data_IF_361051710545
#
_entry.id   IF_361051710545
#
_cell.length_a   1.000
_cell.length_b   1.000
_cell.length_c   1.000
_cell.angle_alpha   90.00
_cell.angle_beta   90.00
_cell.angle_gamma   90.00
#
_symmetry.space_group_name_H-M   'P 1'
#
loop_
_entity.id
_entity.type
_entity.pdbx_description
1 polymer ?
#
# COMPACT_ATOMS: atom_id res chain seq x y z
N UNK A 1 13.80 -18.15 26.93
CA UNK A 1 13.43 -16.62 26.21
C UNK A 1 12.86 -15.41 27.10
N UNK A 2 12.20 -15.59 28.09
CA UNK A 2 12.01 -14.51 28.91
C UNK A 2 12.78 -13.46 29.21
N UNK A 3 13.64 -14.37 30.34
CA UNK A 3 14.97 -13.20 31.06
C UNK A 3 15.98 -12.64 29.55
N UNK A 4 15.88 -13.40 28.65
CA UNK A 4 16.59 -12.81 27.26
C UNK A 4 15.85 -11.50 26.94
N UNK A 5 14.30 -11.63 27.06
CA UNK A 5 12.81 -10.48 26.19
C UNK A 5 12.68 -9.26 27.61
N UNK A 6 13.19 -9.85 28.36
CA UNK A 6 12.82 -8.68 29.81
C UNK A 6 13.42 -7.65 29.78
N UNK A 7 14.95 -7.52 28.83
CA UNK A 7 15.22 -6.28 29.41
C UNK A 7 14.76 -5.13 28.12
N UNK A 8 14.21 -6.01 26.97
CA UNK A 8 13.68 -4.76 26.20
C UNK A 8 12.16 -4.59 25.94
N UNK A 9 11.60 -5.24 27.45
CA UNK A 9 10.25 -4.64 27.25
C UNK A 9 9.97 -3.08 27.89
N UNK A 10 9.24 -2.66 27.62
CA UNK A 10 9.48 -0.94 27.73
C UNK A 10 7.58 -0.98 27.55
N UNK A 11 7.12 0.22 28.34
CA UNK A 11 5.50 1.18 28.08
C UNK A 11 6.08 2.03 26.90
N UNK A 12 5.57 1.31 25.91
CA UNK A 12 5.71 2.25 24.22
C UNK A 12 4.96 3.16 24.38
N UNK A 13 3.76 3.16 24.98
CA UNK A 13 2.82 4.00 24.83
C UNK A 13 3.25 5.31 25.73
N UNK A 14 3.98 5.40 26.80
CA UNK A 14 4.62 6.23 27.70
C UNK A 14 5.45 6.88 27.04
N UNK A 15 6.52 6.18 26.32
CA UNK A 15 7.90 6.21 26.09
C UNK A 15 7.75 7.75 24.76
N UNK A 16 6.69 7.20 24.07
CA UNK A 16 6.22 7.91 22.80
C UNK A 16 5.41 9.37 22.94
N UNK A 17 4.62 8.98 24.01
CA UNK A 17 4.16 10.27 24.77
C UNK A 17 4.92 11.53 25.23
N UNK A 18 5.78 11.02 26.38
CA UNK A 18 7.07 11.48 26.81
C UNK A 18 7.63 12.38 25.90
N UNK A 19 8.52 11.54 24.30
CA UNK A 19 8.96 12.04 23.94
C UNK A 19 8.18 13.03 22.86
N UNK A 20 6.95 12.90 22.22
CA UNK A 20 6.42 14.20 21.70
C UNK A 20 6.13 15.14 22.74
N UNK A 21 6.02 15.25 23.84
CA UNK A 21 6.13 16.70 24.84
C UNK A 21 7.78 16.53 25.17
N UNK A 22 8.71 15.90 24.86
CA UNK A 22 9.64 17.05 24.59
C UNK A 22 10.17 17.62 23.25
N UNK A 23 9.28 17.07 22.31
CA UNK A 23 9.52 18.18 20.80
C UNK A 23 10.16 17.13 20.06
N UNK A 24 10.41 15.72 20.10
CA UNK A 24 11.03 14.34 19.44
C UNK A 24 9.98 14.28 18.18
N UNK A 25 11.14 14.08 16.94
CA UNK A 25 10.17 13.46 15.79
C UNK A 25 9.70 12.45 15.82
N UNK A 26 8.36 11.80 15.47
CA UNK A 26 7.84 10.50 15.79
C UNK A 26 7.88 10.11 14.08
N UNK A 27 8.43 9.03 14.33
CA UNK A 27 8.01 7.97 12.68
C UNK A 27 7.31 7.04 12.84
N UNK A 28 6.27 6.26 12.37
CA UNK A 28 5.17 5.38 12.58
C UNK A 28 5.58 4.79 10.67
N UNK A 29 6.34 3.81 10.89
CA UNK A 29 6.42 2.83 9.74
C UNK A 29 5.41 1.84 9.55
N UNK A 30 4.60 2.00 8.47
CA UNK A 30 3.43 0.67 8.14
C UNK A 30 4.29 -0.63 7.80
N UNK A 31 3.08 -1.58 7.72
CA UNK A 31 3.49 -2.52 6.82
C UNK A 31 2.63 -2.67 5.80
N UNK A 32 3.03 -3.82 5.17
CA UNK A 32 1.72 -4.63 3.73
C UNK A 32 1.66 -3.44 2.62
N UNK A 33 0.07 -2.97 2.64
CA UNK A 33 -0.51 -1.70 2.09
C UNK A 33 -2.13 -1.63 2.23
N UNK A 34 -2.78 -0.50 1.86
CA UNK A 34 -3.98 -0.38 1.72
C UNK A 34 -5.13 -0.96 1.76
N UNK A 35 -5.07 -1.79 0.32
CA UNK A 35 -5.29 -2.81 -0.34
C UNK A 35 -5.54 -4.21 0.78
N UNK A 36 -4.52 -4.91 1.29
CA UNK A 36 -3.94 -5.54 2.18
C UNK A 36 -4.79 -5.59 3.32
N UNK A 37 -5.26 -4.36 3.95
CA UNK A 37 -6.03 -4.73 5.11
C UNK A 37 -7.13 -5.54 4.92
N UNK A 38 -7.40 -5.41 6.40
CA UNK A 38 -8.10 -6.80 6.99
C UNK A 38 -9.70 -6.06 6.45
N UNK A 39 -9.85 -4.90 7.12
CA UNK A 39 -11.15 -3.75 7.22
C UNK A 39 -11.59 -3.46 6.33
N UNK A 40 -10.33 -2.72 5.45
CA UNK A 40 -10.34 -1.70 3.98
C UNK A 40 -10.45 -2.24 3.09
N UNK A 41 -9.52 -3.75 3.18
CA UNK A 41 -9.15 -4.00 1.78
C UNK A 41 -9.84 -5.50 1.09
N UNK A 42 -9.22 -5.88 -0.03
CA UNK A 42 -10.10 -6.69 -0.48
C UNK A 42 -10.33 -8.14 -0.35
N UNK A 43 -11.19 -8.13 0.70
CA UNK A 43 -11.26 -9.38 1.31
C UNK A 43 -11.83 -10.61 -0.09
N UNK A 44 -11.66 -11.73 0.82
CA UNK A 44 -10.32 -12.32 1.39
C UNK A 44 -9.33 -12.72 1.29
N UNK A 45 -9.15 -11.41 -0.16
CA UNK A 45 -7.34 -11.45 -0.29
C UNK A 45 -6.88 -10.36 0.47
N UNK A 46 -6.04 -10.17 1.71
CA UNK A 46 -6.37 -9.19 2.49
C UNK A 46 -5.02 -10.23 4.00
N UNK A 47 -4.45 -8.88 4.61
CA UNK A 47 -3.69 -9.81 5.56
C UNK A 47 -4.63 -9.75 6.91
N UNK A 48 -4.19 -10.50 7.72
CA UNK A 48 -4.64 -10.80 9.24
C UNK A 48 -4.75 -8.94 10.36
N UNK A 49 -4.32 -8.38 9.89
CA UNK A 49 -3.82 -6.87 10.21
C UNK A 49 -4.51 -5.64 9.70
N UNK A 50 -4.73 -4.45 10.52
CA UNK A 50 -5.14 -3.40 9.77
C UNK A 50 -3.48 -2.63 9.64
N UNK A 51 -3.57 -2.18 8.42
CA UNK A 51 -2.74 -1.70 7.21
C UNK A 51 -3.01 -0.01 6.95
N UNK A 52 -3.38 0.44 7.38
CA UNK A 52 -4.26 1.98 7.30
C UNK A 52 -3.37 2.80 8.14
N UNK A 53 -3.21 4.08 8.00
CA UNK A 53 -2.50 5.01 8.60
C UNK A 53 -3.45 4.74 10.33
N UNK A 54 -4.88 5.04 10.29
CA UNK A 54 -5.50 4.80 11.74
C UNK A 54 -5.15 4.26 12.14
N UNK A 55 -4.06 2.77 11.97
CA UNK A 55 -3.79 2.00 12.90
C UNK A 55 -2.32 2.33 13.85
N UNK A 56 -1.86 3.05 13.34
CA UNK A 56 -0.21 3.43 14.11
C UNK A 56 -1.14 3.93 15.33
N UNK A 57 -1.66 4.80 15.49
CA UNK A 57 -2.07 5.38 16.78
C UNK A 57 -2.17 4.14 17.55
N UNK A 58 -3.56 3.35 17.41
CA UNK A 58 -4.05 2.88 18.05
C UNK A 58 -2.96 1.60 18.04
N UNK A 59 -2.24 0.68 17.56
CA UNK A 59 -1.32 -0.39 17.76
C UNK A 59 -0.32 0.49 18.86
N UNK A 60 0.35 1.66 18.49
CA UNK A 60 1.22 2.57 19.24
C UNK A 60 0.96 2.69 20.82
N UNK A 61 -0.49 3.08 20.70
CA UNK A 61 -1.08 3.30 22.14
C UNK A 61 -0.79 5.07 22.53
N UNK A 62 -0.89 5.41 21.26
CA UNK A 62 -0.61 7.11 21.34
C UNK A 62 -2.17 7.57 20.61
N UNK A 63 -2.75 8.77 21.00
CA UNK A 63 -3.35 10.01 20.21
C UNK A 63 -3.63 9.73 19.23
N UNK A 64 -4.90 10.33 17.72
CA UNK A 64 -4.52 9.97 16.80
C UNK A 64 -4.56 11.49 16.24
N UNK A 65 -4.33 12.28 17.37
CA UNK A 65 -3.19 13.52 16.72
C UNK A 65 -2.37 13.68 16.84
N UNK A 66 -1.14 12.75 17.28
CA UNK A 66 -0.04 12.73 17.23
C UNK A 66 0.17 12.76 15.40
N UNK A 67 -0.62 12.24 14.36
CA UNK A 67 0.04 12.07 13.09
C UNK A 67 -0.48 13.37 12.50
N UNK A 68 0.49 13.89 12.70
CA UNK A 68 0.53 15.40 11.50
C UNK A 68 0.82 15.55 10.31
N UNK A 69 1.69 14.52 9.70
CA UNK A 69 1.70 14.18 8.42
C UNK A 69 2.04 12.25 8.07
N UNK A 70 0.88 12.23 6.76
CA UNK A 70 0.83 11.15 6.24
C UNK A 70 1.13 10.74 4.93
N UNK A 71 2.40 10.72 5.09
CA UNK A 71 3.09 10.25 3.46
C UNK A 71 2.65 8.96 2.86
N UNK A 72 1.85 8.34 2.25
CA UNK A 72 1.07 7.35 1.23
C UNK A 72 2.76 7.34 0.08
N UNK A 73 3.14 5.94 0.45
CA UNK A 73 4.17 5.59 -0.50
C UNK A 73 3.37 4.30 -2.00
N UNK A 74 3.48 5.01 -3.06
CA UNK A 74 2.94 4.27 -3.92
C UNK A 74 3.72 4.22 -5.68
N UNK A 75 3.79 3.28 -5.99
CA UNK A 75 4.67 2.96 -7.38
C UNK A 75 3.78 3.74 -8.31
N UNK A 76 4.74 3.84 -9.51
CA UNK A 76 4.43 4.55 -10.37
C UNK A 76 2.95 3.77 -11.42
N UNK A 77 3.57 2.48 -11.20
CA UNK A 77 2.38 1.26 -11.74
C UNK A 77 1.91 0.29 -10.38
N UNK A 78 0.83 -0.26 -11.19
CA UNK A 78 0.38 -1.06 -9.80
C UNK A 78 1.16 -2.56 -9.66
N UNK A 79 1.10 -3.28 -8.77
CA UNK A 79 1.53 -4.43 -8.68
C UNK A 79 1.04 -5.46 -7.41
N UNK A 80 0.54 -6.60 -7.61
CA UNK A 80 0.08 -7.56 -6.64
C UNK A 80 0.40 -8.90 -6.97
N UNK A 81 1.21 -9.40 -5.51
CA UNK A 81 0.90 -10.76 -5.28
C UNK A 81 -0.02 -11.89 -4.80
N UNK A 82 0.00 -12.66 -5.45
CA UNK A 82 -1.00 -14.11 -5.49
C UNK A 82 -2.00 -13.55 -6.07
N UNK A 83 -3.79 -13.86 -5.70
CA UNK A 83 -4.75 -13.99 -6.30
C UNK A 83 -5.31 -12.60 -5.58
N UNK A 84 -6.70 -12.05 -6.21
CA UNK A 84 -7.38 -11.36 -5.47
C UNK A 84 -7.73 -10.24 -7.00
N UNK A 85 -8.47 -9.01 -6.79
CA UNK A 85 -9.36 -8.02 -7.66
C UNK A 85 -7.75 -7.44 -8.39
N UNK A 86 -7.69 -7.49 -9.96
CA UNK A 86 -6.75 -6.46 -9.95
C UNK A 86 -7.01 -5.82 -11.76
N UNK A 87 -8.13 -4.79 -11.63
CA UNK A 87 -8.85 -4.02 -12.65
C UNK A 87 -7.81 -3.56 -13.98
N UNK A 88 -6.62 -3.17 -13.63
CA UNK A 88 -5.46 -2.82 -14.45
C UNK A 88 -4.27 -3.90 -14.68
N UNK A 89 -4.73 -5.02 -14.21
CA UNK A 89 -3.86 -6.18 -14.66
C UNK A 89 -3.31 -5.86 -16.29
N UNK A 90 -2.21 -6.30 -16.50
CA UNK A 90 -1.54 -6.24 -17.69
C UNK A 90 -0.83 -7.62 -17.91
N UNK A 91 -1.21 -7.93 -19.10
CA UNK A 91 -0.07 -9.39 -19.38
C UNK A 91 1.78 -9.11 -19.37
N UNK A 92 2.06 -9.51 -17.97
CA UNK A 92 3.08 -9.27 -17.30
C UNK A 92 3.76 -10.66 -17.53
N UNK A 93 3.73 -11.73 -18.50
CA UNK A 93 4.22 -12.81 -18.28
C UNK A 93 5.34 -13.02 -19.98
N UNK A 94 4.37 -12.77 -21.28
CA UNK A 94 4.38 -12.32 -22.63
C UNK A 94 5.67 -11.27 -22.85
N UNK A 95 7.26 -11.67 -23.06
CA UNK A 95 8.11 -10.99 -23.66
C UNK A 95 7.05 -9.61 -24.66
N UNK A 96 7.37 -8.48 -24.30
CA UNK A 96 7.42 -7.04 -25.49
C UNK A 96 5.98 -6.49 -24.93
N UNK A 97 5.42 -6.91 -23.90
CA UNK A 97 4.24 -6.73 -23.40
C UNK A 97 4.91 -5.47 -22.26
N UNK A 98 4.05 -4.49 -21.92
CA UNK A 98 4.22 -3.31 -21.22
C UNK A 98 4.17 -4.28 -19.80
N UNK A 99 3.52 -5.20 -19.59
CA UNK A 99 3.32 -5.52 -18.36
C UNK A 99 5.01 -6.35 -17.76
N UNK A 100 5.06 -7.26 -18.80
CA UNK A 100 6.40 -8.07 -18.87
C UNK A 100 7.17 -6.49 -18.47
N UNK A 101 7.70 -5.37 -19.47
CA UNK A 101 8.38 -4.39 -19.31
C UNK A 101 8.51 -4.42 -17.95
N UNK A 102 7.41 -4.02 -16.90
CA UNK A 102 7.62 -3.65 -15.51
C UNK A 102 7.88 -4.86 -14.67
N UNK A 103 7.19 -5.98 -15.06
CA UNK A 103 7.57 -7.12 -14.30
C UNK A 103 9.44 -7.09 -14.09
N UNK A 104 9.92 -7.18 -15.38
CA UNK A 104 11.67 -7.67 -15.21
C UNK A 104 12.18 -6.60 -15.24
N UNK A 105 12.21 -5.21 -15.93
CA UNK A 105 12.69 -3.84 -15.06
C UNK A 105 12.55 -3.69 -13.71
N UNK A 106 11.71 -3.61 -13.52
CA UNK A 106 10.99 -3.25 -11.83
C UNK A 106 11.58 -4.43 -10.93
N UNK A 107 12.00 -5.61 -11.66
CA UNK A 107 12.47 -6.99 -10.67
C UNK A 107 11.50 -7.39 -9.72
N UNK A 108 10.05 -7.57 -10.18
CA UNK A 108 8.81 -7.35 -9.27
C UNK A 108 9.08 -8.84 -8.85
N UNK A 109 9.87 -9.27 -7.66
CA UNK A 109 9.65 -10.56 -7.43
C UNK A 109 9.68 -10.38 -6.01
N UNK A 110 8.15 -11.03 -4.80
CA UNK A 110 8.63 -11.13 -3.73
C UNK A 110 9.78 -11.40 -2.88
N UNK A 111 10.45 -10.20 -2.15
CA UNK A 111 11.85 -10.70 -1.53
C UNK A 111 12.05 -12.30 -0.78
N UNK A 112 11.24 -12.66 -0.06
CA UNK A 112 11.44 -13.64 0.93
C UNK A 112 10.78 -14.83 0.51
N UNK A 113 10.04 -14.90 -0.89
CA UNK A 113 8.83 -15.70 -1.28
C UNK A 113 9.68 -16.01 -2.62
N UNK A 114 9.97 -15.16 -3.90
CA UNK A 114 10.35 -15.34 -5.02
C UNK A 114 9.53 -15.07 -5.76
N UNK A 115 8.00 -15.22 -5.39
CA UNK A 115 7.13 -15.48 -5.84
C UNK A 115 6.94 -14.01 -6.99
N UNK A 116 6.80 -14.53 -8.88
CA UNK A 116 6.98 -13.02 -9.43
C UNK A 116 5.33 -12.27 -8.85
N UNK A 117 5.23 -10.82 -9.41
CA UNK A 117 4.41 -10.03 -8.77
C UNK A 117 3.78 -9.81 -10.31
N UNK A 118 2.53 -10.20 -10.03
CA UNK A 118 1.51 -9.63 -11.00
C UNK A 118 1.58 -7.73 -11.27
N UNK A 119 1.82 -7.41 -12.79
CA UNK A 119 1.80 -5.67 -13.16
C UNK A 119 0.83 -5.40 -13.59
N UNK A 120 0.77 -4.03 -13.75
CA UNK A 120 -0.94 -3.11 -14.19
C UNK A 120 -0.55 -1.90 -13.86
N UNK A 121 -0.81 -0.90 -14.90
CA UNK A 121 -1.46 0.35 -14.93
C UNK A 121 -1.16 0.75 -13.47
N UNK A 122 -0.89 2.16 -13.51
CA UNK A 122 -1.34 2.79 -12.20
C UNK A 122 -2.95 3.10 -12.32
N UNK A 123 -3.51 3.00 -10.67
CA UNK A 123 -4.73 2.92 -10.84
C UNK A 123 -5.16 4.24 -9.85
N UNK A 124 -5.59 5.36 -10.47
CA UNK A 124 -5.25 7.00 -9.85
C UNK A 124 -7.15 6.25 -8.96
N UNK A 125 -7.86 5.66 -9.29
CA UNK A 125 -9.39 5.74 -8.78
C UNK A 125 -9.42 4.60 -7.74
N UNK A 126 -7.95 3.59 -7.80
CA UNK A 126 -7.62 3.28 -6.41
C UNK A 126 -6.74 3.64 -5.42
N UNK A 127 -5.90 4.30 -6.11
CA UNK A 127 -5.05 5.90 -4.82
C UNK A 127 -6.56 6.63 -4.57
N UNK A 128 -7.36 7.01 -5.57
CA UNK A 128 -8.06 8.08 -4.37
C UNK A 128 -8.69 7.23 -3.55
N UNK A 129 -9.09 6.12 -3.80
CA UNK A 129 -9.72 5.14 -2.46
C UNK A 129 -8.65 5.14 -1.21
N UNK A 130 -7.53 4.95 -1.35
CA UNK A 130 -6.77 4.74 0.13
C UNK A 130 -6.28 5.99 -0.02
N UNK A 131 -6.12 7.23 -0.38
CA UNK A 131 -5.50 8.61 0.33
C UNK A 131 -6.84 9.04 0.94
N UNK A 132 -8.21 8.34 0.80
CA UNK A 132 -9.33 9.10 1.81
C UNK A 132 -9.24 8.37 3.02
N UNK A 133 -9.22 6.82 2.74
CA UNK A 133 -9.42 5.91 3.68
C UNK A 133 -7.78 6.41 5.19
N UNK A 134 -6.75 6.51 4.51
CA UNK A 134 -5.67 7.06 4.99
C UNK A 134 -5.49 7.91 5.86
N UNK A 135 -5.98 9.20 5.42
CA UNK A 135 -6.28 10.63 5.62
C UNK A 135 -4.96 10.94 4.60
N UNK A 136 -4.12 10.55 3.52
CA UNK A 136 -2.89 11.28 3.21
C UNK A 136 -2.94 12.51 3.30
N UNK A 137 -1.51 12.97 3.59
CA UNK A 137 -0.98 14.65 3.18
C UNK A 137 -0.01 14.88 2.31
N UNK A 138 0.24 13.89 1.83
CA UNK A 138 1.25 13.66 0.48
C UNK A 138 1.61 12.85 0.30
N UNK A 139 2.15 12.54 -1.39
CA UNK A 139 2.28 11.21 -1.82
C UNK A 139 4.04 11.07 -2.45
N UNK A 140 4.65 10.04 -2.26
CA UNK A 140 5.78 9.49 -2.17
C UNK A 140 5.91 8.56 -3.55
N UNK A 141 5.85 8.67 -4.79
CA UNK A 141 5.40 8.04 -5.99
C UNK A 141 7.07 7.56 -6.33
N UNK A 142 7.33 6.21 -6.09
CA UNK A 142 8.31 5.51 -7.15
C UNK A 142 8.59 4.78 -8.03
N UNK A 143 9.76 4.14 -8.78
CA UNK A 143 9.74 3.17 -9.51
C UNK A 143 9.25 4.17 -10.91
N UNK A 144 9.30 5.32 -10.96
CA UNK A 144 9.17 5.90 -12.18
C UNK A 144 10.24 5.85 -13.40
N UNK A 145 11.20 5.36 -12.97
CA UNK A 145 12.46 5.03 -13.79
C UNK A 145 12.21 3.49 -14.35
N UNK A 146 11.19 2.96 -14.19
CA UNK A 146 11.08 1.26 -13.99
C UNK A 146 9.80 1.66 -15.47
N UNK A 147 9.54 2.77 -16.09
CA UNK A 147 8.53 3.13 -16.86
C UNK A 147 9.26 4.04 -18.19
N UNK A 148 10.67 3.94 -18.07
CA UNK A 148 11.24 4.38 -19.21
C UNK A 148 11.19 3.59 -20.45
N UNK A 149 11.40 4.11 -21.56
CA UNK A 149 11.41 3.07 -22.62
C UNK A 149 9.46 2.65 -23.35
N UNK A 150 8.73 2.71 -22.37
CA UNK A 150 7.17 1.97 -22.94
C UNK A 150 7.09 3.63 -23.99
N UNK A 151 6.46 3.83 -24.76
CA UNK A 151 5.95 3.99 -25.78
C UNK A 151 4.72 4.93 -25.44
N UNK A 152 3.56 4.75 -24.68
CA UNK A 152 2.64 4.66 -23.68
C UNK A 152 2.75 4.62 -22.69
N UNK A 153 2.10 5.38 -21.79
CA UNK A 153 1.92 5.15 -20.41
C UNK A 153 0.30 5.43 -20.27
N UNK A 154 -0.53 4.56 -19.60
CA UNK A 154 -2.18 4.32 -19.28
C UNK A 154 -1.89 4.40 -17.82
N UNK A 155 -3.34 5.15 -17.45
CA UNK A 155 -3.45 5.57 -16.23
C UNK A 155 -5.32 5.76 -15.73
N UNK A 156 -5.57 4.35 -14.91
CA UNK A 156 -6.98 4.32 -14.68
C UNK A 156 -7.69 4.93 -14.08
N UNK A 157 -8.67 6.20 -14.42
CA UNK A 157 -9.39 7.05 -13.34
C UNK A 157 -10.60 6.78 -13.08
N UNK A 158 -11.40 5.69 -13.43
CA UNK A 158 -12.31 4.98 -12.99
C UNK A 158 -13.02 3.44 -13.73
N UNK A 159 -13.86 2.51 -13.40
CA UNK A 159 -14.04 1.59 -13.69
C UNK A 159 -15.57 1.98 -14.61
N UNK A 160 -15.90 0.73 -15.14
CA UNK A 160 -17.55 0.67 -15.66
C UNK A 160 -18.04 -0.54 -14.70
N UNK A 161 -19.02 -0.43 -13.84
CA UNK A 161 -19.70 -1.60 -13.54
C UNK A 161 -20.91 -1.53 -13.58
N UNK A 162 -21.51 -2.66 -14.55
CA UNK A 162 -23.04 -2.38 -15.27
C UNK A 162 -23.39 -1.65 -15.82
N UNK A 163 -22.49 -1.17 -17.02
CA UNK A 163 -22.80 0.03 -18.14
C UNK A 163 -22.52 1.17 -16.90
N UNK A 164 -22.36 1.59 -15.72
CA UNK A 164 -22.36 2.60 -15.14
C UNK A 164 -20.54 3.18 -14.98
N UNK A 165 -20.38 4.42 -15.50
CA UNK A 165 -18.99 4.73 -14.56
C UNK A 165 -18.91 4.85 -13.25
N UNK A 166 -18.32 4.23 -12.54
CA UNK A 166 -17.80 5.00 -11.18
C UNK A 166 -16.02 5.35 -10.87
N UNK A 167 -16.00 6.06 -10.08
CA UNK A 167 -14.62 6.94 -9.66
C UNK A 167 -13.71 5.89 -8.57
N UNK A 168 -14.51 5.46 -8.16
CA UNK A 168 -14.09 4.57 -6.95
C UNK A 168 -13.83 3.02 -7.30
N UNK A 169 -13.42 2.38 -6.24
CA UNK A 169 -13.19 1.03 -6.29
C UNK A 169 -14.81 0.24 -5.48
N UNK A 170 -15.37 -0.69 -6.34
CA UNK A 170 -16.58 -0.86 -5.47
C UNK A 170 -16.18 -1.66 -3.80
N UNK A 171 -16.81 -1.99 -2.81
CA UNK A 171 -16.69 -2.85 -1.79
C UNK A 171 -17.37 -3.64 -2.36
N UNK A 172 -16.44 -4.96 -1.77
CA UNK A 172 -16.94 -6.62 -1.94
C UNK A 172 -15.67 -7.09 -2.67
N UNK A 173 -15.81 -8.32 -3.20
CA UNK A 173 -14.71 -9.76 -3.78
C UNK A 173 -16.25 -9.84 -5.12
N UNK A 174 -16.97 -9.47 -5.02
CA UNK A 174 -17.93 -10.14 -6.03
C UNK A 174 -18.06 -8.87 -7.67
#
# INVERSE_FOLDING_TARGET
>A
HAEMLRPMMADVSRELNEAHLNGENLLFEGAQGTLLDVDHGTYPYVTSSNCVAGNAPAGAGVGPGLLHYILGITKAYCTRVGGGPFPTELDWETPGTPGYHMSTVGAEKGVTTGRSRRCGWFDAALLKRSAQVNGLTGLCITKLDVLDGLKELQLCTGYMLDGRHIDLLPMGAD
#
